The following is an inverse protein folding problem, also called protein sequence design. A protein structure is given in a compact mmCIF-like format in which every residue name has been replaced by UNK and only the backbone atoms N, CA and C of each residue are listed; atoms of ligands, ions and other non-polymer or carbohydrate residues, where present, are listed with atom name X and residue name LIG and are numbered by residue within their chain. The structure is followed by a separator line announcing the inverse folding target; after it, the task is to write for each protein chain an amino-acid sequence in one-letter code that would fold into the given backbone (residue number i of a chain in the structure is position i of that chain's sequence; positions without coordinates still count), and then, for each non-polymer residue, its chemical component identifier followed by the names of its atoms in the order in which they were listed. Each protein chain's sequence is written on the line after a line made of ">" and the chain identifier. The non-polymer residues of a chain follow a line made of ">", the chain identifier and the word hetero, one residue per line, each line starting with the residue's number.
data_IF_828712500352
#
_entry.id   IF_828712500352
#
_cell.length_a   1.000
_cell.length_b   1.000
_cell.length_c   1.000
_cell.angle_alpha   90.00
_cell.angle_beta   90.00
_cell.angle_gamma   90.00
#
_symmetry.space_group_name_H-M   'P 1'
#
loop_
_entity.id
_entity.type
_entity.pdbx_description
1 polymer ?
#
# COMPACT_ATOMS: atom_id res chain seq x y z
N UNK A 1 19.57 -52.21 -28.25
CA UNK A 1 19.21 -50.75 -28.25
C UNK A 1 18.87 -50.93 -26.43
N UNK A 2 18.89 -50.81 -26.07
CA UNK A 2 18.36 -50.34 -24.53
C UNK A 2 17.75 -49.14 -24.81
N UNK A 3 16.39 -49.23 -23.81
CA UNK A 3 15.79 -49.61 -22.44
C UNK A 3 14.35 -49.21 -21.99
N UNK A 4 13.27 -50.17 -22.29
CA UNK A 4 11.73 -49.48 -21.76
C UNK A 4 12.43 -48.52 -20.53
N UNK A 5 10.60 -48.08 -20.03
CA UNK A 5 9.94 -47.84 -19.15
C UNK A 5 8.87 -46.80 -19.60
N UNK A 6 7.61 -47.83 -19.29
CA UNK A 6 6.12 -46.74 -18.95
C UNK A 6 6.35 -46.19 -17.41
N UNK A 7 6.23 -45.79 -16.79
CA UNK A 7 5.23 -45.02 -15.39
C UNK A 7 4.36 -43.78 -15.33
N UNK A 8 2.99 -44.07 -15.41
CA UNK A 8 1.89 -43.80 -14.99
C UNK A 8 2.20 -43.16 -13.17
N UNK A 9 1.94 -41.59 -13.39
CA UNK A 9 1.43 -40.81 -12.30
C UNK A 9 0.59 -41.10 -11.22
N UNK A 10 0.78 -42.47 -10.31
CA UNK A 10 -0.05 -42.99 -9.54
C UNK A 10 -0.07 -42.04 -8.50
N UNK A 11 -0.89 -41.15 -8.11
CA UNK A 11 -0.93 -40.58 -6.35
C UNK A 11 -0.32 -41.56 -5.37
N UNK A 12 0.58 -40.90 -4.43
CA UNK A 12 1.19 -41.70 -3.69
C UNK A 12 0.80 -41.42 -2.37
N UNK A 13 -0.31 -42.03 -1.77
CA UNK A 13 -1.11 -41.96 -0.32
C UNK A 13 0.19 -42.72 0.24
N UNK A 14 0.97 -42.00 1.41
CA UNK A 14 1.60 -42.64 1.91
C UNK A 14 0.96 -42.80 3.67
N UNK A 15 0.76 -44.22 3.43
CA UNK A 15 0.53 -45.08 4.46
C UNK A 15 1.56 -45.44 5.50
N UNK A 16 0.75 -44.21 6.60
CA UNK A 16 2.24 -44.00 7.61
C UNK A 16 1.55 -45.45 8.45
N UNK A 17 2.91 -47.06 7.95
CA UNK A 17 2.18 -48.13 9.46
C UNK A 17 3.32 -47.46 10.69
N UNK A 18 2.70 -47.76 11.42
CA UNK A 18 3.06 -47.52 12.78
C UNK A 18 3.12 -49.00 13.32
N UNK A 19 4.51 -49.23 13.18
CA UNK A 19 4.90 -50.63 13.66
C UNK A 19 5.24 -50.33 15.88
N UNK A 20 4.29 -50.83 16.50
CA UNK A 20 4.59 -51.40 17.44
C UNK A 20 5.13 -51.98 18.07
N UNK A 21 6.19 -52.81 18.17
CA UNK A 21 6.33 -54.30 18.48
C UNK A 21 6.33 -54.24 19.83
N UNK A 22 5.71 -55.33 19.94
CA UNK A 22 5.31 -56.54 21.35
C UNK A 22 4.25 -56.34 22.20
N UNK A 23 3.59 -57.09 22.50
CA UNK A 23 3.74 -58.21 23.83
C UNK A 23 2.81 -59.15 23.86
N UNK A 24 3.08 -60.66 24.10
CA UNK A 24 2.42 -61.42 24.79
C UNK A 24 0.36 -61.60 24.85
N UNK A 25 0.26 -63.13 24.20
CA UNK A 25 -0.71 -63.53 24.48
C UNK A 25 -1.20 -64.11 25.86
N UNK A 26 -2.07 -63.02 26.32
CA UNK A 26 -2.43 -63.97 27.86
C UNK A 26 -4.11 -63.92 27.57
N UNK A 27 -5.18 -64.57 27.97
CA UNK A 27 -6.68 -64.57 28.13
C UNK A 27 -7.30 -63.84 28.97
N UNK A 28 -8.18 -63.42 28.42
CA UNK A 28 -9.31 -63.07 28.46
C UNK A 28 -9.81 -63.01 31.02
N UNK A 29 -9.95 -61.54 30.76
CA UNK A 29 -10.51 -61.58 32.84
C UNK A 29 -11.44 -60.10 32.04
N UNK A 30 -12.31 -60.45 32.43
CA UNK A 30 -13.67 -59.70 32.24
C UNK A 30 -13.60 -58.35 32.85
N UNK A 31 -14.16 -57.22 32.46
CA UNK A 31 -14.90 -56.35 33.19
C UNK A 31 -13.89 -54.95 34.14
N UNK A 32 -13.78 -53.92 32.80
CA UNK A 32 -13.22 -52.69 33.48
C UNK A 32 -13.69 -51.74 32.47
N UNK A 33 -13.98 -50.85 32.43
CA UNK A 33 -14.50 -49.57 31.30
C UNK A 33 -12.78 -48.87 30.88
N UNK A 34 -12.48 -49.64 30.00
CA UNK A 34 -11.14 -48.68 29.74
C UNK A 34 -12.35 -46.86 29.18
N UNK A 35 -11.79 -46.26 29.61
CA UNK A 35 -11.81 -44.79 29.10
C UNK A 35 -11.25 -44.75 27.81
N UNK A 36 -11.77 -44.93 26.71
CA UNK A 36 -11.54 -44.54 25.39
C UNK A 36 -10.80 -43.09 25.69
N UNK A 37 -9.81 -43.04 25.95
CA UNK A 37 -9.22 -41.47 25.73
C UNK A 37 -9.55 -40.64 24.24
N UNK A 38 -10.56 -39.96 24.35
CA UNK A 38 -10.82 -39.57 23.02
C UNK A 38 -9.44 -38.96 21.93
N UNK A 39 -9.46 -39.63 20.85
CA UNK A 39 -8.67 -39.29 20.32
C UNK A 39 -8.45 -37.65 19.76
N UNK A 40 -8.41 -36.96 20.46
CA UNK A 40 -8.77 -35.59 19.81
C UNK A 40 -8.22 -35.17 18.35
N UNK A 41 -9.08 -35.69 17.77
CA UNK A 41 -9.08 -35.27 16.08
C UNK A 41 -9.23 -33.46 15.89
N UNK A 42 -8.34 -32.57 17.03
CA UNK A 42 -7.69 -31.54 16.25
C UNK A 42 -6.57 -31.64 15.80
N UNK A 43 -6.70 -32.38 14.00
CA UNK A 43 -7.67 -31.75 12.59
C UNK A 43 -6.03 -31.64 12.31
N UNK A 44 -5.06 -32.24 11.37
CA UNK A 44 -4.25 -31.98 9.73
C UNK A 44 -4.77 -30.57 9.47
N UNK A 45 -5.90 -30.52 9.43
CA UNK A 45 -7.05 -29.51 8.89
C UNK A 45 -6.32 -28.13 9.44
N UNK A 46 -6.12 -28.06 11.13
CA UNK A 46 -5.97 -27.00 12.04
C UNK A 46 -4.60 -26.07 11.50
N UNK A 47 -3.49 -27.30 11.33
CA UNK A 47 -2.02 -27.45 11.73
C UNK A 47 -1.83 -26.72 9.82
N UNK A 48 -2.59 -27.10 8.83
CA UNK A 48 -2.61 -26.95 7.70
C UNK A 48 -2.71 -25.35 7.16
N UNK A 49 -3.86 -25.31 7.98
CA UNK A 49 -5.24 -23.81 8.22
C UNK A 49 -3.55 -22.70 8.72
N UNK A 50 -3.32 -23.03 10.10
CA UNK A 50 -2.09 -22.19 10.26
C UNK A 50 -0.98 -21.90 9.90
N UNK A 51 -0.41 -22.69 8.75
CA UNK A 51 0.91 -22.89 8.38
C UNK A 51 0.13 -22.03 7.10
N UNK A 52 -0.63 -22.23 6.26
CA UNK A 52 -0.77 -21.47 5.12
C UNK A 52 -1.57 -19.89 5.91
N UNK A 53 -2.07 -19.63 6.71
CA UNK A 53 -2.02 -18.27 7.76
C UNK A 53 -0.64 -17.39 8.05
N UNK A 54 0.54 -18.50 8.31
CA UNK A 54 1.51 -18.40 8.33
C UNK A 54 2.46 -17.77 6.97
N UNK A 55 1.88 -18.76 5.83
CA UNK A 55 3.00 -18.27 4.98
C UNK A 55 2.59 -16.67 4.38
N UNK A 56 0.80 -16.44 3.96
CA UNK A 56 0.16 -15.64 3.78
C UNK A 56 0.43 -14.10 4.99
N UNK A 57 0.48 -14.60 6.02
CA UNK A 57 1.46 -13.45 6.81
C UNK A 57 3.09 -13.09 6.38
N UNK A 58 3.95 -14.19 5.95
CA UNK A 58 4.81 -13.97 5.72
C UNK A 58 5.27 -13.37 4.00
N UNK A 59 4.29 -13.74 3.17
CA UNK A 59 4.12 -13.00 1.87
C UNK A 59 3.93 -11.43 2.11
N UNK A 60 2.74 -10.96 2.96
CA UNK A 60 2.26 -9.43 3.16
C UNK A 60 3.16 -8.72 3.66
N UNK A 61 4.44 -9.25 4.76
CA UNK A 61 5.46 -8.92 5.09
C UNK A 61 6.61 -8.61 4.01
N UNK A 62 7.15 -9.65 3.15
CA UNK A 62 7.76 -9.19 2.07
C UNK A 62 6.94 -8.62 1.22
N UNK A 63 6.15 -8.27 0.89
CA UNK A 63 5.16 -7.20 0.01
C UNK A 63 5.41 -6.22 0.49
N UNK A 64 5.42 -5.93 1.82
CA UNK A 64 5.64 -4.90 2.20
C UNK A 64 7.05 -3.74 2.75
N UNK A 65 7.61 -4.85 2.91
CA UNK A 65 9.13 -4.68 2.45
C UNK A 65 9.61 -4.00 1.28
N UNK A 66 9.13 -4.77 0.40
CA UNK A 66 9.07 -4.39 -1.18
C UNK A 66 8.56 -3.16 -1.79
N UNK A 67 7.37 -2.47 -1.18
CA UNK A 67 7.05 -1.49 -1.44
C UNK A 67 7.67 -0.42 -0.95
N UNK A 68 8.37 -0.49 0.64
CA UNK A 68 9.20 0.69 1.06
C UNK A 68 9.88 0.87 0.16
N UNK A 69 10.69 -0.19 -0.55
CA UNK A 69 11.63 0.15 -1.09
C UNK A 69 11.85 0.99 -2.33
N UNK A 70 10.46 0.70 -3.13
CA UNK A 70 9.97 1.15 -4.15
C UNK A 70 9.79 2.59 -3.25
N UNK A 71 8.87 3.03 -2.90
CA UNK A 71 9.29 4.45 -2.28
C UNK A 71 10.50 5.41 -1.87
N UNK A 72 11.19 4.46 -1.37
CA UNK A 72 12.91 4.93 -1.01
C UNK A 72 13.17 5.25 -1.92
N UNK A 73 13.73 4.46 -3.39
CA UNK A 73 14.17 4.71 -4.49
C UNK A 73 13.14 5.70 -5.55
N UNK A 74 12.02 5.89 -5.65
CA UNK A 74 11.19 6.87 -6.06
C UNK A 74 11.91 8.59 -5.77
N UNK A 75 12.05 8.64 -4.29
CA UNK A 75 13.17 9.53 -3.47
C UNK A 75 13.85 9.93 -4.17
N UNK A 76 15.00 9.06 -4.50
CA UNK A 76 16.47 8.96 -4.82
C UNK A 76 16.13 9.58 -6.30
N UNK A 77 15.51 9.00 -7.36
CA UNK A 77 15.22 9.54 -8.43
C UNK A 77 14.97 10.49 -8.64
N UNK A 78 13.80 11.28 -7.80
CA UNK A 78 12.98 12.70 -7.74
C UNK A 78 14.40 13.55 -7.13
N UNK A 79 15.05 13.80 -6.41
CA UNK A 79 16.17 14.31 -5.91
C UNK A 79 17.49 14.62 -6.31
N UNK A 80 17.59 13.23 -7.38
CA UNK A 80 18.10 13.55 -8.78
C UNK A 80 17.88 14.18 -10.11
N UNK A 81 16.40 14.34 -9.95
CA UNK A 81 15.77 15.17 -11.04
C UNK A 81 15.42 14.13 -12.17
N UNK A 82 15.85 13.24 -11.82
CA UNK A 82 15.23 12.02 -12.95
C UNK A 82 13.69 11.99 -12.41
N UNK A 83 12.93 12.68 -13.12
CA UNK A 83 11.87 12.97 -13.09
C UNK A 83 10.84 11.90 -13.53
N UNK A 84 11.07 11.39 -14.81
CA UNK A 84 10.59 10.34 -15.71
C UNK A 84 10.37 9.03 -15.20
N UNK A 85 12.05 8.47 -14.02
CA UNK A 85 11.91 7.36 -13.44
C UNK A 85 10.86 7.24 -12.04
N UNK A 86 11.34 8.57 -11.59
CA UNK A 86 10.32 8.69 -10.18
C UNK A 86 9.08 8.86 -10.69
N UNK A 87 8.21 9.19 -11.58
CA UNK A 87 6.89 9.25 -11.60
C UNK A 87 6.67 7.79 -12.06
N UNK A 88 7.27 6.67 -12.18
CA UNK A 88 7.17 5.54 -12.86
C UNK A 88 7.30 4.68 -11.79
N UNK A 89 8.21 4.86 -10.93
CA UNK A 89 8.51 3.94 -9.20
C UNK A 89 6.94 5.14 -8.56
N UNK A 90 7.04 6.07 -8.60
CA UNK A 90 5.64 6.07 -7.63
C UNK A 90 4.22 5.88 -8.04
N UNK A 91 4.42 5.45 -9.44
CA UNK A 91 3.00 4.63 -10.10
C UNK A 91 2.75 3.26 -9.63
N UNK A 92 4.39 2.49 -9.70
CA UNK A 92 4.41 1.21 -9.17
C UNK A 92 3.85 1.02 -7.44
N UNK A 93 4.56 2.12 -6.80
CA UNK A 93 4.60 1.97 -5.75
C UNK A 93 2.59 1.88 -5.36
N UNK A 94 2.30 2.86 -5.81
CA UNK A 94 0.58 3.52 -5.87
C UNK A 94 -0.50 2.27 -5.64
N UNK A 95 0.22 1.49 -7.43
CA UNK A 95 -0.65 0.41 -7.84
C UNK A 95 -0.24 -0.22 -6.68
N UNK A 96 0.57 -1.08 -6.08
CA UNK A 96 1.28 -2.46 -5.10
C UNK A 96 -0.03 -1.94 -3.95
N UNK A 97 0.18 -0.45 -3.55
CA UNK A 97 -0.45 0.12 -2.31
C UNK A 97 -1.95 -0.18 -2.41
N UNK A 98 -2.47 0.17 -3.64
CA UNK A 98 -3.74 -0.23 -4.02
C UNK A 98 -4.42 -1.62 -4.54
N UNK A 99 -3.92 -1.99 -4.53
CA UNK A 99 -4.22 -3.67 -4.64
C UNK A 99 -3.68 -4.60 -3.27
N UNK A 100 -3.04 -3.90 -2.78
CA UNK A 100 -2.70 -4.93 -1.66
C UNK A 100 -3.69 -4.06 -0.23
N UNK A 101 -3.90 -3.14 -0.07
CA UNK A 101 -4.47 -2.09 0.91
C UNK A 101 -3.43 -2.24 2.11
N UNK A 102 -1.97 -2.80 2.23
CA UNK A 102 -1.07 -2.56 2.86
C UNK A 102 -0.05 -1.90 2.74
N UNK A 103 -0.90 -0.54 3.11
CA UNK A 103 0.57 0.77 3.25
C UNK A 103 -0.15 1.69 3.96
N UNK A 104 0.88 2.53 4.74
CA UNK A 104 1.00 3.62 5.66
C UNK A 104 0.36 4.65 4.66
N UNK A 105 -0.94 5.24 5.47
CA UNK A 105 -1.84 6.32 4.95
C UNK A 105 -0.65 7.71 4.36
N UNK A 106 0.30 7.85 5.28
CA UNK A 106 1.00 9.20 5.82
C UNK A 106 2.06 8.61 4.26
N UNK A 107 2.43 7.30 4.26
CA UNK A 107 3.56 7.38 3.02
C UNK A 107 3.19 7.12 1.24
N UNK A 108 2.09 6.85 1.46
CA UNK A 108 0.46 6.90 0.31
C UNK A 108 0.46 8.41 0.05
N UNK A 109 0.08 9.02 0.91
CA UNK A 109 -0.31 10.82 0.51
C UNK A 109 0.93 11.23 0.10
N UNK A 110 2.05 11.15 0.77
CA UNK A 110 3.49 11.52 0.14
C UNK A 110 3.55 11.02 -1.00
N UNK A 111 3.58 10.15 -1.95
CA UNK A 111 4.03 9.24 -3.05
C UNK A 111 2.66 9.73 -3.84
N UNK A 112 1.31 10.35 -3.66
CA UNK A 112 0.78 10.98 -4.23
C UNK A 112 1.34 12.22 -4.53
N UNK A 113 1.60 12.98 -3.49
CA UNK A 113 1.94 14.75 -3.30
C UNK A 113 2.72 14.34 -4.73
N UNK A 114 4.36 13.87 -4.27
CA UNK A 114 4.98 13.44 -4.94
C UNK A 114 5.01 13.53 -6.55
N UNK A 115 4.49 12.50 -7.16
CA UNK A 115 3.81 12.26 -8.16
C UNK A 115 3.08 13.35 -8.92
N UNK A 116 2.57 13.80 -8.04
CA UNK A 116 1.92 15.06 -8.15
C UNK A 116 2.80 16.52 -8.71
N UNK A 117 3.74 16.34 -7.96
CA UNK A 117 5.06 17.40 -8.30
C UNK A 117 6.16 17.02 -9.49
N UNK A 118 5.98 16.00 -9.89
CA UNK A 118 6.63 15.59 -11.00
C UNK A 118 5.85 16.11 -12.04
N UNK A 119 4.50 15.75 -12.13
CA UNK A 119 3.39 15.90 -13.09
C UNK A 119 3.56 17.63 -13.65
N UNK A 120 3.21 18.27 -12.39
CA UNK A 120 3.44 20.14 -12.22
C UNK A 120 4.92 20.12 -12.97
N UNK A 121 6.04 19.61 -13.01
CA UNK A 121 7.08 20.67 -13.38
C UNK A 121 7.61 19.81 -14.84
N UNK A 122 5.95 18.72 -14.87
CA UNK A 122 5.89 18.51 -16.83
C UNK A 122 4.65 19.60 -17.32
N UNK A 123 4.35 20.00 -16.61
CA UNK A 123 2.93 21.48 -16.89
C UNK A 123 1.69 20.76 -17.29
N UNK A 124 2.05 19.30 -16.58
CA UNK A 124 0.48 18.40 -16.33
C UNK A 124 -0.61 18.66 -15.48
N UNK A 125 -1.15 19.78 -15.42
CA UNK A 125 -1.46 20.40 -14.12
C UNK A 125 -2.75 19.43 -14.01
N UNK A 126 -3.67 19.27 -14.61
CA UNK A 126 -4.54 18.45 -14.33
C UNK A 126 -4.37 17.53 -13.87
N UNK A 127 -3.85 16.56 -14.21
CA UNK A 127 -3.05 15.36 -13.69
C UNK A 127 -2.09 15.90 -12.20
N UNK A 128 -1.50 16.56 -11.99
CA UNK A 128 -0.93 17.10 -11.09
C UNK A 128 -2.44 17.43 -10.15
N UNK A 129 -3.07 17.74 -9.90
CA UNK A 129 -4.11 18.06 -9.34
C UNK A 129 -5.00 17.37 -8.55
N UNK A 130 -5.29 15.99 -10.00
CA UNK A 130 -5.73 14.55 -9.22
C UNK A 130 -4.93 14.24 -8.46
N UNK A 131 -4.09 14.42 -8.63
CA UNK A 131 -2.98 13.84 -7.65
C UNK A 131 -2.64 14.16 -6.05
N UNK A 132 -2.99 15.34 -6.18
CA UNK A 132 -3.29 16.20 -5.15
C UNK A 132 -4.25 16.16 -4.07
N UNK A 133 -5.03 15.79 -4.81
CA UNK A 133 -6.44 15.48 -5.10
C UNK A 133 -6.58 14.46 -3.93
N UNK A 134 -5.92 13.48 -4.99
CA UNK A 134 -6.15 11.48 -3.47
C UNK A 134 -5.14 11.91 -2.76
N UNK A 135 -3.81 12.56 -2.87
CA UNK A 135 -3.20 12.68 -1.53
C UNK A 135 -4.28 13.39 -0.49
N UNK A 136 -5.16 14.46 -0.34
CA UNK A 136 -5.75 15.06 0.54
C UNK A 136 -6.76 13.81 0.80
N UNK A 137 -7.04 12.75 0.57
CA UNK A 137 -8.20 12.02 0.81
C UNK A 137 -7.77 10.84 0.96
N UNK A 138 -6.56 10.65 1.02
CA UNK A 138 -5.47 9.81 2.00
C UNK A 138 -5.18 10.10 3.71
N UNK A 139 -4.91 11.49 3.36
CA UNK A 139 -4.38 12.41 4.46
C UNK A 139 -5.01 13.72 4.21
N UNK A 140 -5.99 13.76 4.91
CA UNK A 140 -6.23 15.07 5.28
C UNK A 140 -5.42 15.91 6.23
N UNK A 141 -4.47 15.64 6.89
CA UNK A 141 -3.46 16.67 7.50
C UNK A 141 -2.24 17.05 7.20
N UNK A 142 -2.23 16.66 6.06
CA UNK A 142 -1.13 16.64 5.18
C UNK A 142 -0.80 17.74 4.45
N UNK A 143 -0.30 19.01 5.26
CA UNK A 143 -1.04 20.24 4.42
C UNK A 143 0.19 20.65 2.83
N UNK A 144 0.89 19.80 2.63
CA UNK A 144 1.39 20.09 1.50
C UNK A 144 1.07 19.96 0.22
N UNK A 145 0.24 18.81 -0.27
CA UNK A 145 -1.13 18.71 -1.15
C UNK A 145 -1.94 20.05 -1.78
N UNK A 146 -2.11 20.62 -0.21
CA UNK A 146 -3.23 21.89 -0.25
C UNK A 146 -2.51 22.89 -1.04
N UNK A 147 -1.23 22.96 -0.58
CA UNK A 147 -0.32 24.16 -1.12
C UNK A 147 -0.22 24.21 -2.70
N UNK A 148 0.29 22.82 -2.95
CA UNK A 148 0.76 22.91 -4.40
C UNK A 148 -0.59 22.40 -5.27
N UNK A 149 -1.86 22.04 -5.05
CA UNK A 149 -3.45 22.38 -5.93
C UNK A 149 -3.51 23.73 -5.61
N UNK A 150 -3.48 24.68 -4.46
CA UNK A 150 -3.39 25.89 -4.44
C UNK A 150 -2.64 26.44 -6.09
N UNK A 151 -1.53 26.25 -5.98
CA UNK A 151 -0.26 26.75 -6.82
C UNK A 151 -0.85 26.92 -8.13
N UNK A 152 -1.26 25.97 -8.82
CA UNK A 152 -2.14 25.17 -9.67
C UNK A 152 -3.50 25.74 -9.96
N UNK A 153 -3.96 26.25 -9.13
CA UNK A 153 -5.30 26.83 -9.16
C UNK A 153 -5.30 28.11 -9.56
N UNK A 154 -4.18 28.58 -8.85
CA UNK A 154 -3.80 29.83 -9.03
C UNK A 154 -3.41 30.56 -10.56
N UNK A 155 -2.64 29.44 -10.97
CA UNK A 155 -2.25 29.47 -11.91
C UNK A 155 -2.80 29.64 -13.18
N UNK A 156 -4.00 29.00 -13.19
CA UNK A 156 -5.04 28.62 -13.85
C UNK A 156 -6.17 29.77 -13.76
N UNK A 157 -5.90 31.26 -12.81
CA UNK A 157 -6.65 31.90 -12.88
C UNK A 157 -7.96 31.02 -12.22
N UNK A 158 -7.99 30.42 -11.13
CA UNK A 158 -9.06 29.46 -10.30
C UNK A 158 -9.02 30.63 -8.59
N UNK A 159 -8.26 32.11 -8.59
CA UNK A 159 -8.44 32.73 -7.39
C UNK A 159 -9.34 32.08 -5.91
N UNK A 160 -10.73 31.67 -6.20
CA UNK A 160 -11.08 31.45 -5.24
C UNK A 160 -10.69 30.16 -4.34
N UNK A 161 -10.73 29.13 -5.62
CA UNK A 161 -10.09 27.83 -5.28
C UNK A 161 -8.87 27.63 -4.61
N UNK A 162 -8.21 28.48 -5.29
CA UNK A 162 -6.54 28.12 -4.94
C UNK A 162 -6.39 29.48 -3.55
N UNK A 163 -6.98 30.33 -3.11
CA UNK A 163 -7.52 31.37 -1.77
C UNK A 163 -7.98 29.93 -0.84
N UNK A 164 -8.95 29.41 -0.78
CA UNK A 164 -9.36 28.33 -0.32
C UNK A 164 -8.29 27.30 0.00
N UNK A 165 -7.72 26.76 -0.62
CA UNK A 165 -6.32 25.77 -0.26
C UNK A 165 -5.16 26.37 0.27
N UNK A 166 -4.75 27.87 0.13
CA UNK A 166 -3.71 27.99 0.62
C UNK A 166 -4.04 28.92 2.21
N UNK A 167 -5.38 29.25 2.01
CA UNK A 167 -5.74 29.37 3.84
C UNK A 167 -6.42 27.98 4.55
N UNK A 168 -5.97 26.70 3.86
CA UNK A 168 -6.62 25.35 4.73
C UNK A 168 -4.94 24.87 4.98
N UNK A 169 -4.14 25.42 3.68
CA UNK A 169 -2.08 24.60 4.52
C UNK A 169 -2.27 26.16 6.08
N UNK A 170 -2.25 27.64 5.73
CA UNK A 170 -1.74 28.49 7.06
C UNK A 170 -3.06 28.10 8.19
N UNK A 171 -4.15 27.62 8.24
CA UNK A 171 -4.56 26.98 9.68
C UNK A 171 -3.88 25.34 9.73
N UNK A 172 -3.48 24.26 8.95
CA UNK A 172 -2.95 23.53 9.38
C UNK A 172 -1.15 24.04 10.03
N UNK A 173 -0.61 24.83 9.36
CA UNK A 173 0.80 25.27 9.27
C UNK A 173 0.84 26.98 9.63
N UNK A 174 0.52 27.26 10.77
CA UNK A 174 0.34 29.04 10.49
C UNK A 174 1.59 29.49 10.53
N UNK A 175 2.96 29.00 10.23
CA UNK A 175 4.49 29.61 9.82
C UNK A 175 4.61 28.75 8.38
N UNK A 176 3.76 28.34 7.86
CA UNK A 176 3.88 28.22 6.40
C UNK A 176 4.19 29.53 5.43
N UNK A 177 5.27 30.62 5.37
CA UNK A 177 5.44 31.62 5.06
C UNK A 177 5.28 31.59 3.33
N UNK A 178 5.46 30.31 2.82
CA UNK A 178 5.35 30.94 1.15
C UNK A 178 3.60 30.79 0.58
N UNK A 179 2.75 29.81 1.61
CA UNK A 179 1.16 30.10 1.89
C UNK A 179 0.82 31.27 2.17
N UNK A 180 1.61 31.45 3.00
CA UNK A 180 1.22 33.07 2.99
C UNK A 180 1.19 33.79 2.05
N UNK A 181 2.59 34.16 1.98
CA UNK A 181 2.75 34.94 0.02
C UNK A 181 2.02 34.61 -0.80
N UNK A 182 1.51 33.75 -0.84
CA UNK A 182 1.00 32.89 -2.34
C UNK A 182 -0.98 33.32 -1.68
N UNK A 183 -1.09 33.32 -0.96
CA UNK A 183 -2.55 33.72 -0.58
C UNK A 183 -2.48 35.55 -0.86
N UNK A 184 -1.72 35.90 -0.20
CA UNK A 184 -1.97 37.56 -0.33
C UNK A 184 -1.54 37.65 -1.99
N UNK A 185 -0.53 37.20 -2.53
CA UNK A 185 -1.05 37.16 -4.02
C UNK A 185 -1.92 37.37 -4.67
N UNK A 186 -2.72 35.63 -4.25
CA UNK A 186 -4.43 35.40 -5.00
C UNK A 186 -5.29 36.53 -4.53
N UNK A 187 -5.53 37.03 -3.65
CA UNK A 187 -6.38 38.21 -3.22
C UNK A 187 -6.47 39.28 -4.37
N UNK A 188 -4.75 39.83 -4.08
CA UNK A 188 -4.44 41.00 -5.21
C UNK A 188 -4.73 40.47 -6.45
N UNK A 189 -4.64 39.81 -6.94
CA UNK A 189 -4.76 39.29 -8.29
C UNK A 189 -6.55 38.90 -8.62
N UNK A 190 -6.95 37.96 -7.55
CA UNK A 190 -8.48 38.12 -7.86
C UNK A 190 -9.65 39.31 -7.99
N UNK A 191 -8.51 40.18 -6.99
CA UNK A 191 -9.51 41.59 -6.88
C UNK A 191 -9.62 42.38 -8.47
N UNK A 192 -8.10 42.01 -8.76
CA UNK A 192 -7.91 42.81 -10.15
C UNK A 192 -8.77 42.35 -11.28
N UNK A 193 -8.75 40.96 -11.15
CA UNK A 193 -9.70 40.18 -12.01
C UNK A 193 -11.26 40.94 -12.41
N UNK A 194 -11.66 40.56 -10.89
CA UNK A 194 -13.21 41.26 -10.48
C UNK A 194 -13.36 42.66 -11.12
N UNK A 195 -12.11 43.73 -11.19
CA UNK A 195 -12.44 45.21 -11.21
C UNK A 195 -12.28 45.04 -12.92
N UNK A 196 -11.42 44.26 -13.37
CA UNK A 196 -11.53 44.01 -15.13
C UNK A 196 -12.69 43.61 -15.69
N UNK A 197 -13.98 42.90 -15.17
CA UNK A 197 -15.46 42.59 -15.38
C UNK A 197 -15.07 40.79 -15.40
N UNK A 198 -14.46 40.18 -15.42
CA UNK A 198 -14.34 38.58 -15.53
C UNK A 198 -14.60 38.20 -14.44
#
# INVERSE_FOLDING_TARGET
>A
MWLALDRALSVNYVLICCECSGLSSAPVQRGRSVRTRGCSTTRVSDTQRETQQQLKLMETQELRERSAGLLKEAHLQFNSGNFHQAEELYTQFINTCTTTGECDANELAIAYNNRGQVKYFRVDFYEAMDDYTAAIKVDSQFEVPYYNRGLIRYRLGFFQDAESDFKKTLEMNPNFEDARKSLHQTIIDGEEKLKRGY
#
